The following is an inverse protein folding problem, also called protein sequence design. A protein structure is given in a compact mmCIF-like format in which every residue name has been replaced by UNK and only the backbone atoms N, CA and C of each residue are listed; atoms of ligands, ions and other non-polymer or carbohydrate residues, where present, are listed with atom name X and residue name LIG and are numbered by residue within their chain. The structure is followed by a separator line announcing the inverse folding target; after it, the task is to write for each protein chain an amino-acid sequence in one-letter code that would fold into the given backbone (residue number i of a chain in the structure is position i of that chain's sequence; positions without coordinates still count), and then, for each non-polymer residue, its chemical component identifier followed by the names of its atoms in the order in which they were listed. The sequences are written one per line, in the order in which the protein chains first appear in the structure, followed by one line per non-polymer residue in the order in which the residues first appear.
data_IF_566805122921
#
_entry.id   IF_566805122921
#
_cell.length_a   1.000
_cell.length_b   1.000
_cell.length_c   1.000
_cell.angle_alpha   90.00
_cell.angle_beta   90.00
_cell.angle_gamma   90.00
#
_symmetry.space_group_name_H-M   'P 1'
#
loop_
_entity.id
_entity.type
_entity.pdbx_description
1 polymer ?
#
# COMPACT_ATOMS: atom_id res chain seq x y z
N UNK A 1 -4.95 15.46 -28.42
CA UNK A 1 -5.51 15.55 -27.54
C UNK A 1 -6.57 14.21 -27.06
N UNK A 2 -5.92 13.27 -26.96
CA UNK A 2 -7.11 12.20 -26.65
C UNK A 2 -7.30 12.03 -24.43
N UNK A 3 -8.78 12.38 -24.53
CA UNK A 3 -8.90 12.47 -23.17
C UNK A 3 -9.00 11.06 -22.50
N UNK A 4 -8.43 10.70 -21.73
CA UNK A 4 -8.09 9.13 -20.97
C UNK A 4 -9.51 9.12 -20.59
N UNK A 5 -10.12 8.11 -20.63
CA UNK A 5 -11.23 7.73 -20.21
C UNK A 5 -11.27 7.35 -18.97
N UNK A 6 -10.70 7.43 -18.39
CA UNK A 6 -10.17 7.00 -16.69
C UNK A 6 -10.71 8.26 -15.70
N UNK A 7 -10.61 9.38 -16.29
CA UNK A 7 -10.61 10.90 -15.61
C UNK A 7 -12.18 10.82 -15.08
N UNK A 8 -12.62 11.24 -14.05
CA UNK A 8 -13.99 11.19 -13.58
C UNK A 8 -14.02 13.15 -14.09
N UNK A 9 -15.07 13.12 -15.12
CA UNK A 9 -15.61 14.56 -15.85
C UNK A 9 -16.06 15.46 -14.63
N UNK A 10 -15.78 16.41 -14.64
CA UNK A 10 -16.11 17.91 -14.98
C UNK A 10 -17.01 18.16 -16.08
N UNK A 11 -18.36 18.10 -15.43
CA UNK A 11 -19.75 18.97 -16.48
C UNK A 11 -19.23 20.45 -16.76
N UNK A 12 -18.77 20.38 -18.30
CA UNK A 12 -19.38 21.04 -18.81
C UNK A 12 -20.01 21.18 -20.03
N UNK A 13 -21.05 22.07 -20.66
CA UNK A 13 -22.07 22.20 -21.04
C UNK A 13 -22.27 21.74 -22.59
N UNK A 14 -22.85 21.06 -23.36
CA UNK A 14 -22.43 20.24 -24.57
C UNK A 14 -22.64 20.93 -25.81
N UNK A 15 -21.50 21.09 -26.25
CA UNK A 15 -21.01 21.21 -27.91
C UNK A 15 -21.10 19.99 -28.49
N UNK A 16 -22.46 20.07 -29.90
CA UNK A 16 -22.60 18.91 -30.22
C UNK A 16 -20.62 17.81 -30.55
N UNK A 17 -20.62 17.19 -30.18
CA UNK A 17 -19.16 16.33 -31.14
C UNK A 17 -19.75 15.43 -31.54
N UNK A 18 -19.17 15.61 -32.95
CA UNK A 18 -18.75 14.44 -33.85
C UNK A 18 -19.07 13.42 -32.85
N UNK A 19 -19.24 12.31 -33.59
CA UNK A 19 -19.21 10.84 -33.29
C UNK A 19 -17.66 10.68 -33.35
N UNK A 20 -16.55 10.20 -32.24
CA UNK A 20 -15.77 9.50 -31.92
C UNK A 20 -15.39 8.58 -32.55
N UNK A 21 -14.51 8.34 -33.87
CA UNK A 21 -14.02 7.04 -34.50
C UNK A 21 -13.61 6.37 -33.12
N UNK A 22 -14.33 5.11 -33.17
CA UNK A 22 -14.11 3.68 -32.33
C UNK A 22 -12.25 3.79 -32.25
N UNK A 23 -11.76 3.68 -31.23
CA UNK A 23 -10.50 3.13 -31.06
C UNK A 23 -10.15 2.14 -31.84
N UNK A 24 -8.92 2.52 -32.79
CA UNK A 24 -8.96 1.54 -33.70
C UNK A 24 -7.77 -0.02 -33.19
N UNK A 25 -8.69 -1.14 -32.44
CA UNK A 25 -7.81 -1.71 -32.25
C UNK A 25 -6.23 -2.44 -32.76
N UNK A 26 -5.29 -2.22 -32.14
CA UNK A 26 -4.05 -2.63 -32.75
C UNK A 26 -3.62 -4.38 -32.87
N UNK A 27 -4.47 -5.00 -32.60
CA UNK A 27 -4.78 -6.29 -32.86
C UNK A 27 -6.00 -6.76 -32.84
N UNK A 28 -6.30 -8.14 -34.15
CA UNK A 28 -7.68 -8.39 -34.49
C UNK A 28 -7.49 -9.61 -34.04
N UNK A 29 -8.96 -9.97 -33.84
CA UNK A 29 -9.15 -11.43 -32.92
C UNK A 29 -8.77 -12.66 -34.01
N UNK A 30 -7.59 -13.62 -33.46
CA UNK A 30 -7.20 -14.48 -34.00
C UNK A 30 -6.10 -14.53 -35.06
N UNK A 31 -5.50 -13.14 -34.85
CA UNK A 31 -4.10 -12.86 -35.19
C UNK A 31 -3.42 -13.57 -34.60
N UNK A 32 -2.43 -14.34 -35.05
CA UNK A 32 -0.87 -14.62 -34.66
C UNK A 32 0.35 -13.82 -34.66
N UNK A 33 0.47 -13.44 -33.63
CA UNK A 33 1.89 -12.75 -33.07
C UNK A 33 3.15 -13.62 -32.61
N UNK A 34 4.06 -13.38 -33.49
CA UNK A 34 5.47 -14.29 -33.15
C UNK A 34 6.60 -12.97 -32.54
N UNK A 35 7.37 -13.98 -31.31
CA UNK A 35 8.13 -13.41 -30.83
C UNK A 35 9.69 -13.75 -31.86
N UNK A 36 10.17 -12.38 -32.21
CA UNK A 36 11.57 -12.63 -33.27
C UNK A 36 12.85 -13.11 -32.71
N UNK A 37 12.32 -13.29 -31.14
CA UNK A 37 13.73 -13.64 -30.54
C UNK A 37 13.33 -15.32 -29.87
N UNK A 38 12.17 -15.42 -29.77
CA UNK A 38 11.63 -16.58 -28.77
C UNK A 38 11.42 -17.72 -29.70
N UNK A 39 10.66 -17.02 -31.04
CA UNK A 39 10.01 -17.56 -31.76
C UNK A 39 8.68 -18.44 -31.19
N UNK A 40 8.24 -17.71 -30.10
CA UNK A 40 6.66 -18.51 -29.13
C UNK A 40 5.83 -17.49 -30.15
N UNK A 41 4.38 -18.55 -30.80
CA UNK A 41 3.80 -17.49 -31.57
C UNK A 41 2.47 -17.72 -30.08
N UNK A 42 1.57 -16.66 -30.19
CA UNK A 42 0.90 -15.91 -29.45
C UNK A 42 -0.90 -15.92 -30.28
N UNK A 43 -1.34 -16.84 -30.71
CA UNK A 43 -2.82 -16.17 -31.05
C UNK A 43 -3.15 -15.51 -30.21
N UNK A 44 -3.79 -13.84 -30.31
CA UNK A 44 -4.77 -13.23 -29.84
C UNK A 44 -6.45 -13.44 -29.71
N UNK A 45 -7.09 -13.97 -29.05
CA UNK A 45 -8.63 -13.96 -28.40
C UNK A 45 -9.54 -12.93 -28.31
N UNK A 46 -8.73 -11.77 -27.34
CA UNK A 46 -9.82 -10.84 -27.22
C UNK A 46 -9.25 -9.62 -26.50
N UNK A 47 -9.64 -8.59 -26.72
CA UNK A 47 -9.21 -7.26 -26.17
C UNK A 47 -9.99 -7.57 -24.68
N UNK A 48 -8.85 -7.18 -23.90
CA UNK A 48 -9.08 -7.11 -22.05
C UNK A 48 -9.44 -5.97 -21.41
N UNK A 49 -8.64 -5.06 -21.90
CA UNK A 49 -8.70 -3.64 -21.58
C UNK A 49 -7.61 -2.43 -22.89
N UNK A 50 -7.64 -1.55 -22.74
CA UNK A 50 -7.38 -0.23 -23.13
C UNK A 50 -7.10 0.83 -21.88
N UNK A 51 -5.91 1.58 -22.47
CA UNK A 51 -5.78 2.91 -21.45
C UNK A 51 -4.33 3.70 -21.98
N UNK A 52 -4.27 4.72 -21.47
CA UNK A 52 -2.88 5.40 -22.23
C UNK A 52 -1.46 5.35 -22.36
N UNK A 53 -1.26 3.54 -22.10
CA UNK A 53 0.26 2.61 -22.68
C UNK A 53 -0.21 2.08 -23.28
N UNK A 54 -1.58 1.95 -24.01
CA UNK A 54 -2.04 1.23 -24.54
C UNK A 54 -3.09 0.12 -24.97
N UNK A 55 -2.98 -1.41 -25.36
CA UNK A 55 -4.28 -2.09 -25.53
C UNK A 55 -3.72 -3.05 -24.66
N UNK A 56 -4.45 -4.13 -23.81
CA UNK A 56 -4.28 -5.25 -23.31
C UNK A 56 -5.33 -6.85 -24.08
N UNK A 57 -4.40 -7.22 -24.56
CA UNK A 57 -5.29 -8.52 -25.40
C UNK A 57 -5.06 -9.81 -24.21
N UNK A 58 -6.11 -10.85 -24.20
CA UNK A 58 -5.97 -12.07 -23.99
C UNK A 58 -5.47 -13.03 -24.88
N UNK A 59 -4.32 -13.76 -24.63
CA UNK A 59 -4.18 -14.43 -26.01
C UNK A 59 -3.65 -15.76 -25.00
N UNK A 60 -3.71 -16.73 -26.29
CA UNK A 60 -3.28 -18.00 -25.64
C UNK A 60 -1.71 -18.59 -26.83
N UNK A 61 -1.26 -18.64 -25.96
CA UNK A 61 0.61 -19.43 -26.61
C UNK A 61 0.20 -20.31 -27.62
N UNK A 62 0.73 -20.73 -28.77
CA UNK A 62 0.93 -21.63 -29.67
C UNK A 62 2.27 -22.74 -29.06
N UNK A 63 2.18 -24.07 -29.77
CA UNK A 63 2.97 -24.76 -29.55
C UNK A 63 3.71 -24.95 -27.55
N UNK A 64 5.10 -25.30 -27.53
CA UNK A 64 4.97 -25.69 -26.05
C UNK A 64 6.29 -24.69 -25.21
N UNK A 65 6.17 -24.92 -24.33
CA UNK A 65 7.02 -23.82 -23.54
C UNK A 65 7.54 -24.40 -22.06
N UNK A 66 8.26 -24.15 -21.39
CA UNK A 66 8.73 -24.60 -20.23
C UNK A 66 8.78 -23.31 -18.86
N UNK A 67 8.75 -22.22 -19.46
CA UNK A 67 8.45 -20.58 -19.32
C UNK A 67 7.17 -20.00 -18.94
N UNK A 68 6.77 -20.36 -20.26
CA UNK A 68 5.67 -19.61 -20.85
C UNK A 68 4.00 -19.96 -20.34
N UNK A 69 3.28 -19.61 -19.68
CA UNK A 69 1.95 -20.33 -19.56
C UNK A 69 1.24 -20.38 -21.34
N UNK A 70 0.33 -21.28 -20.99
CA UNK A 70 -0.71 -21.53 -21.97
C UNK A 70 -1.59 -20.54 -22.52
N UNK A 71 -1.83 -19.47 -21.22
CA UNK A 71 -3.09 -18.03 -21.29
C UNK A 71 -2.11 -17.28 -20.82
N UNK A 72 -1.61 -16.08 -21.90
CA UNK A 72 -1.15 -14.91 -21.50
C UNK A 72 -1.93 -13.65 -21.66
N UNK A 73 -1.63 -12.71 -20.85
CA UNK A 73 -1.56 -10.71 -21.73
C UNK A 73 -0.87 -10.79 -22.15
N UNK A 74 -1.09 -10.16 -23.97
CA UNK A 74 -0.22 -8.95 -24.44
C UNK A 74 -0.58 -7.90 -24.46
N UNK A 75 0.01 -7.08 -24.11
CA UNK A 75 0.02 -5.58 -23.96
C UNK A 75 0.82 -4.95 -25.01
N UNK A 76 0.21 -3.98 -26.05
CA UNK A 76 0.84 -3.29 -27.01
C UNK A 76 0.68 -1.98 -27.30
N UNK A 77 1.64 -1.42 -26.94
CA UNK A 77 2.02 0.20 -27.05
C UNK A 77 2.44 0.67 -28.38
N UNK A 78 1.89 1.72 -28.51
CA UNK A 78 2.57 2.40 -30.54
C UNK A 78 3.68 3.46 -29.38
N UNK A 79 3.68 3.58 -28.03
CA UNK A 79 4.96 5.06 -27.49
C UNK A 79 6.06 3.52 -26.85
N UNK A 80 7.58 4.14 -27.32
CA UNK A 80 8.54 3.35 -26.56
C UNK A 80 9.14 3.51 -24.90
N UNK A 81 8.60 4.85 -24.69
CA UNK A 81 9.15 4.95 -23.27
C UNK A 81 8.06 4.29 -22.14
N UNK A 82 7.08 3.88 -22.31
CA UNK A 82 6.21 2.71 -21.34
C UNK A 82 6.98 1.31 -21.09
N UNK A 83 6.98 1.33 -22.58
CA UNK A 83 7.39 -0.07 -22.90
C UNK A 83 8.59 -0.50 -22.57
N UNK A 84 9.48 0.59 -22.53
CA UNK A 84 11.15 0.45 -22.36
C UNK A 84 10.97 -0.06 -20.13
N UNK A 85 10.06 0.60 -19.96
CA UNK A 85 10.31 0.69 -18.39
C UNK A 85 9.59 -0.76 -18.02
N UNK A 86 8.93 -0.65 -18.65
CA UNK A 86 7.96 -1.89 -17.96
C UNK A 86 8.41 -3.20 -18.30
N UNK A 87 9.04 -3.34 -19.66
CA UNK A 87 10.35 -4.85 -19.99
C UNK A 87 11.66 -4.49 -18.71
N UNK A 88 12.00 -2.87 -18.22
CA UNK A 88 13.46 -3.30 -17.53
C UNK A 88 12.95 -3.46 -16.01
N UNK A 89 11.70 -3.02 -15.84
CA UNK A 89 11.09 -3.76 -14.32
C UNK A 89 10.88 -5.22 -14.46
N UNK A 90 9.79 -5.44 -15.57
CA UNK A 90 9.46 -6.79 -15.41
C UNK A 90 11.30 -7.95 -15.32
N UNK A 91 12.38 -7.35 -15.96
CA UNK A 91 13.31 -7.98 -15.90
C UNK A 91 13.79 -8.04 -14.72
N UNK A 92 14.16 -6.89 -13.71
CA UNK A 92 14.30 -6.50 -12.48
C UNK A 92 13.75 -7.32 -11.38
N UNK A 93 12.03 -7.31 -11.59
CA UNK A 93 11.40 -8.26 -10.30
C UNK A 93 10.71 -9.78 -10.87
N UNK A 94 11.63 -10.15 -12.11
CA UNK A 94 11.49 -11.65 -12.35
C UNK A 94 11.86 -12.68 -11.10
N UNK A 95 11.16 -13.57 -11.03
CA UNK A 95 10.66 -14.45 -10.21
C UNK A 95 10.07 -14.09 -8.82
N UNK A 96 9.80 -12.39 -8.87
CA UNK A 96 9.02 -11.53 -7.27
C UNK A 96 7.66 -12.53 -7.54
N UNK A 97 7.43 -13.42 -6.71
CA UNK A 97 5.66 -13.77 -6.36
C UNK A 97 4.77 -12.58 -6.71
N UNK A 98 4.73 -11.26 -6.14
CA UNK A 98 3.62 -10.33 -5.70
C UNK A 98 3.93 -9.53 -7.06
N UNK A 99 4.44 -9.52 -7.97
CA UNK A 99 4.62 -8.68 -9.17
C UNK A 99 3.87 -9.88 -10.68
N UNK A 100 3.60 -8.92 -11.62
CA UNK A 100 2.93 -9.47 -12.64
C UNK A 100 4.25 -9.88 -13.17
N UNK A 101 4.34 -11.01 -13.82
CA UNK A 101 6.05 -11.32 -14.77
C UNK A 101 5.43 -10.76 -16.43
N UNK A 102 6.75 -10.90 -16.21
CA UNK A 102 7.10 -10.06 -18.26
C UNK A 102 7.50 -11.31 -18.62
N UNK A 103 7.25 -12.16 -19.13
CA UNK A 103 7.87 -13.31 -20.25
C UNK A 103 8.58 -12.78 -21.48
N UNK A 104 8.59 -12.02 -21.87
CA UNK A 104 9.03 -11.44 -23.38
C UNK A 104 8.61 -9.94 -23.67
N UNK A 105 9.26 -9.36 -24.33
CA UNK A 105 9.36 -8.03 -24.19
C UNK A 105 9.74 -7.73 -26.07
N UNK A 106 9.18 -7.46 -26.75
CA UNK A 106 9.61 -7.10 -28.57
C UNK A 106 8.97 -6.31 -29.29
N UNK A 107 9.68 -5.42 -29.91
CA UNK A 107 9.16 -4.60 -30.95
C UNK A 107 8.21 -5.64 -32.50
N UNK A 108 7.80 -5.18 -33.33
CA UNK A 108 7.11 -5.32 -34.46
C UNK A 108 6.63 -3.77 -35.63
N UNK A 109 7.27 -4.27 -36.49
CA UNK A 109 7.32 -3.25 -37.41
C UNK A 109 5.80 -3.67 -38.52
N UNK A 110 4.93 -3.24 -38.53
CA UNK A 110 3.85 -3.65 -39.42
C UNK A 110 4.07 -2.89 -40.75
N UNK A 111 2.95 -3.08 -41.78
CA UNK A 111 2.96 -3.62 -43.01
C UNK A 111 2.91 -1.64 -43.56
N UNK A 112 2.32 -1.07 -42.27
CA UNK A 112 2.01 0.59 -42.90
C UNK A 112 3.22 1.40 -42.09
N UNK A 113 4.16 0.61 -41.62
CA UNK A 113 5.41 1.16 -41.36
C UNK A 113 5.40 1.55 -39.77
N UNK A 114 4.10 1.30 -39.24
CA UNK A 114 3.92 1.99 -37.61
C UNK A 114 4.89 0.54 -36.43
N UNK A 115 5.81 1.00 -35.67
CA UNK A 115 6.34 0.24 -34.56
C UNK A 115 5.26 -0.39 -33.99
N UNK A 116 5.08 -1.10 -33.51
CA UNK A 116 4.24 -1.62 -32.25
C UNK A 116 5.12 -2.24 -31.12
N UNK A 117 5.05 -2.41 -29.88
CA UNK A 117 5.97 -2.41 -28.64
C UNK A 117 4.99 -3.41 -28.00
N UNK A 118 5.44 -4.81 -27.80
CA UNK A 118 4.57 -5.98 -27.60
C UNK A 118 5.05 -6.60 -25.61
N UNK A 119 4.97 -6.92 -25.22
CA UNK A 119 4.70 -7.79 -23.52
C UNK A 119 4.02 -8.41 -23.75
N UNK A 120 4.77 -9.52 -23.39
CA UNK A 120 3.93 -10.94 -23.20
C UNK A 120 4.24 -10.83 -21.49
N UNK A 121 2.80 -11.01 -20.77
CA UNK A 121 2.41 -10.69 -19.59
C UNK A 121 1.83 -12.08 -18.52
N UNK A 122 1.98 -12.15 -18.16
CA UNK A 122 1.18 -13.01 -16.83
C UNK A 122 -0.25 -12.40 -16.99
N UNK A 123 -0.98 -13.89 -17.20
CA UNK A 123 -2.41 -13.01 -17.02
C UNK A 123 -3.11 -13.60 -15.68
N UNK A 124 -3.61 -12.62 -15.29
CA UNK A 124 -4.37 -12.45 -14.07
C UNK A 124 -5.86 -12.46 -14.13
N UNK A 125 -6.71 -14.29 -13.93
CA UNK A 125 -7.79 -14.72 -13.98
C UNK A 125 -8.99 -13.65 -13.32
N UNK A 126 -8.73 -12.92 -12.52
CA UNK A 126 -9.61 -11.80 -11.86
C UNK A 126 -9.56 -10.22 -12.35
N UNK A 127 -8.51 -10.43 -13.13
CA UNK A 127 -8.08 -9.07 -13.89
C UNK A 127 -7.74 -8.23 -12.71
N UNK A 128 -7.98 -6.66 -13.04
CA UNK A 128 -7.54 -5.49 -11.55
C UNK A 128 -8.40 -5.30 -10.63
N UNK A 129 -7.76 -5.30 -9.43
CA UNK A 129 -8.39 -4.87 -8.31
C UNK A 129 -9.42 -4.27 -8.12
N UNK A 130 -9.64 -2.81 -8.86
CA UNK A 130 -11.02 -1.96 -8.62
C UNK A 130 -12.27 -2.83 -9.34
N UNK A 131 -12.47 -3.23 -10.72
CA UNK A 131 -13.03 -4.45 -11.20
C UNK A 131 -13.18 -5.36 -10.28
N UNK A 132 -12.81 -6.09 -9.63
CA UNK A 132 -12.48 -7.16 -8.65
C UNK A 132 -13.69 -6.85 -7.56
N UNK A 133 -13.73 -5.51 -7.16
CA UNK A 133 -14.39 -5.00 -5.64
C UNK A 133 -15.02 -4.70 -6.22
N UNK A 134 -15.82 -3.85 -7.43
CA UNK A 134 -16.97 -3.73 -7.54
C UNK A 134 -17.55 -5.47 -8.29
N UNK A 135 -17.57 -5.96 -8.76
CA UNK A 135 -17.83 -7.30 -8.42
C UNK A 135 -18.30 -8.11 -7.67
N UNK A 136 -17.57 -7.91 -6.20
CA UNK A 136 -17.73 -8.80 -4.97
C UNK A 136 -18.40 -7.90 -4.18
N UNK A 137 -18.34 -6.80 -4.09
CA UNK A 137 -19.00 -5.68 -3.09
C UNK A 137 -18.58 -5.94 -1.61
N UNK A 138 -17.68 -6.65 -1.32
CA UNK A 138 -17.55 -7.17 0.32
C UNK A 138 -15.87 -6.52 0.69
N UNK A 139 -15.80 -5.82 1.68
CA UNK A 139 -14.79 -5.64 2.59
C UNK A 139 -13.82 -7.32 2.82
N UNK A 140 -12.43 -7.83 2.46
CA UNK A 140 -11.90 -8.22 2.65
C UNK A 140 -11.75 -8.61 4.73
N UNK A 141 -11.71 -10.01 4.98
CA UNK A 141 -10.59 -10.20 6.33
C UNK A 141 -9.86 -9.31 6.86
N UNK A 142 -9.25 -9.07 7.93
CA UNK A 142 -8.16 -8.36 8.18
C UNK A 142 -7.20 -9.08 7.89
N UNK A 143 -7.16 -10.68 8.46
CA UNK A 143 -5.62 -11.06 7.58
C UNK A 143 -5.45 -11.42 6.72
N UNK A 144 -6.46 -11.46 5.21
CA UNK A 144 -6.17 -11.65 4.19
C UNK A 144 -5.60 -10.14 3.81
N UNK A 145 -6.06 -8.99 4.41
CA UNK A 145 -6.03 -7.46 3.96
C UNK A 145 -4.65 -7.82 4.37
N UNK A 146 -3.90 -7.81 5.27
CA UNK A 146 -2.49 -8.17 6.12
C UNK A 146 -1.72 -8.80 5.18
N UNK A 147 -2.11 -10.16 4.72
CA UNK A 147 -1.21 -10.77 4.12
C UNK A 147 -1.06 -9.90 2.52
N UNK A 148 -1.95 -9.41 2.00
CA UNK A 148 -2.21 -9.52 0.84
C UNK A 148 -1.47 -7.34 0.62
N UNK A 149 -1.75 -6.88 1.45
CA UNK A 149 -0.91 -5.87 1.29
C UNK A 149 0.59 -5.53 1.87
N UNK A 150 1.37 -6.76 2.74
CA UNK A 150 2.62 -7.07 2.91
C UNK A 150 2.79 -7.70 1.55
N UNK A 151 2.48 -8.12 0.95
CA UNK A 151 2.76 -8.80 -0.50
C UNK A 151 3.39 -7.35 -1.77
N UNK A 152 2.55 -6.54 -1.45
CA UNK A 152 2.42 -5.57 -2.43
C UNK A 152 3.42 -4.44 -1.92
N UNK A 153 3.78 -4.34 -0.72
CA UNK A 153 4.59 -3.69 0.20
C UNK A 153 6.31 -4.65 -0.43
N UNK A 154 6.39 -5.57 -0.41
CA UNK A 154 7.73 -6.81 -0.22
C UNK A 154 7.87 -5.68 -1.58
N UNK A 155 7.43 -5.98 -3.45
CA UNK A 155 7.64 -5.47 -4.28
C UNK A 155 8.26 -3.54 -4.09
N UNK A 156 7.40 -3.18 -3.22
CA UNK A 156 7.84 -1.47 -2.91
C UNK A 156 9.31 -1.71 -2.15
N UNK A 157 9.70 -2.92 -1.44
CA UNK A 157 10.79 -2.64 -0.99
C UNK A 157 12.04 -3.02 -1.78
N UNK A 158 11.71 -3.27 -2.43
CA UNK A 158 12.83 -4.13 -3.66
C UNK A 158 13.17 -2.89 -4.31
N UNK A 159 11.84 -2.20 -4.49
CA UNK A 159 11.74 -1.05 -6.32
C UNK A 159 12.92 0.21 -5.00
N UNK A 160 12.36 0.35 -3.62
CA UNK A 160 12.93 1.57 -2.54
C UNK A 160 14.42 1.31 -2.22
N UNK A 161 14.53 0.06 -2.10
CA UNK A 161 16.21 -0.29 -1.89
C UNK A 161 17.15 -0.36 -3.37
N UNK A 162 16.41 -0.44 -4.65
CA UNK A 162 17.09 0.56 -5.78
C UNK A 162 16.65 2.06 -6.04
N UNK A 163 16.30 2.65 -5.09
CA UNK A 163 16.14 4.09 -5.08
C UNK A 163 15.05 4.36 -6.18
N UNK A 164 14.33 3.47 -6.28
CA UNK A 164 12.91 3.91 -7.33
C UNK A 164 11.87 3.47 -6.64
N UNK A 165 11.05 4.59 -7.52
CA UNK A 165 9.41 4.82 -6.86
C UNK A 165 8.31 4.27 -7.85
N UNK A 166 7.10 3.76 -7.31
CA UNK A 166 6.08 3.33 -8.42
C UNK A 166 5.23 4.26 -8.91
N UNK A 167 5.05 5.02 -7.58
CA UNK A 167 4.04 6.44 -7.98
C UNK A 167 2.62 5.96 -8.30
N UNK A 168 2.48 5.32 -9.11
CA UNK A 168 0.94 4.63 -9.63
C UNK A 168 0.34 3.42 -8.74
N UNK A 169 0.51 3.59 -7.83
CA UNK A 169 -0.37 2.40 -7.10
C UNK A 169 -1.76 2.41 -6.77
N UNK A 170 -2.45 2.06 -7.66
CA UNK A 170 -3.98 2.48 -7.88
C UNK A 170 -4.47 1.29 -8.11
N UNK A 171 -6.30 0.99 -8.12
CA UNK A 171 -6.65 -0.38 -8.08
C UNK A 171 -6.37 -1.04 -9.55
N UNK A 172 -6.52 -0.31 -10.52
CA UNK A 172 -6.10 -0.65 -11.88
C UNK A 172 -4.45 -1.42 -12.20
N UNK A 173 -3.99 -1.24 -11.43
CA UNK A 173 -2.35 -1.17 -11.43
C UNK A 173 -2.02 -2.57 -10.61
N UNK A 174 -3.28 -3.07 -9.70
CA UNK A 174 -3.21 -4.20 -8.71
C UNK A 174 -3.72 -5.07 -9.55
N UNK A 175 -3.59 -6.46 -9.35
CA UNK A 175 -4.36 -7.69 -10.22
C UNK A 175 -4.42 -8.59 -9.04
N UNK A 176 -5.78 -9.22 -9.21
CA UNK A 176 -5.96 -10.24 -8.61
C UNK A 176 -5.75 -11.83 -9.34
N UNK A 177 -5.09 -12.72 -8.63
CA UNK A 177 -4.70 -14.01 -8.82
C UNK A 177 -5.51 -14.74 -8.54
N UNK A 178 -5.23 -15.77 -8.51
CA UNK A 178 -5.99 -17.36 -7.93
C UNK A 178 -5.55 -17.18 -6.64
N UNK A 179 -6.52 -17.19 -5.68
CA UNK A 179 -6.55 -17.37 -4.03
C UNK A 179 -6.87 -16.30 -3.44
N UNK A 180 -7.25 -14.87 -3.81
CA UNK A 180 -7.01 -14.19 -4.04
C UNK A 180 -5.83 -13.57 -3.38
N UNK A 181 -4.83 -14.09 -4.75
CA UNK A 181 -3.55 -13.30 -3.95
C UNK A 181 -3.05 -12.01 -5.33
N UNK A 182 -2.69 -10.74 -4.65
CA UNK A 182 -2.88 -9.54 -5.10
C UNK A 182 -0.87 -9.81 -5.71
N UNK A 183 -0.84 -8.95 -7.10
CA UNK A 183 0.63 -8.76 -7.48
C UNK A 183 0.49 -7.08 -8.24
N UNK A 184 1.35 -6.88 -8.06
CA UNK A 184 1.83 -5.23 -8.79
C UNK A 184 2.16 -5.80 -9.91
N UNK A 185 1.70 -4.56 -10.71
CA UNK A 185 1.74 -4.75 -12.41
C UNK A 185 1.30 -3.27 -12.77
N UNK A 186 2.27 -2.92 -13.95
CA UNK A 186 2.05 -1.06 -14.93
C UNK A 186 3.11 -0.72 -14.27
N UNK A 187 4.02 -0.93 -14.32
CA UNK A 187 5.41 -0.54 -14.18
C UNK A 187 5.73 0.72 -15.42
N UNK A 188 5.19 1.26 -16.44
CA UNK A 188 5.34 2.01 -16.97
C UNK A 188 5.57 3.34 -16.93
N UNK A 189 5.25 3.78 -15.51
CA UNK A 189 5.72 5.49 -15.08
C UNK A 189 6.64 5.46 -14.11
N UNK A 190 6.72 3.97 -13.40
CA UNK A 190 7.77 3.75 -12.52
C UNK A 190 9.44 4.64 -12.44
N UNK A 191 10.16 5.16 -11.40
CA UNK A 191 11.14 6.04 -11.83
C UNK A 191 12.16 6.29 -10.47
N UNK A 192 13.35 6.43 -11.41
CA UNK A 192 14.33 6.52 -9.81
C UNK A 192 14.05 7.99 -9.03
N UNK A 193 14.50 8.04 -7.77
CA UNK A 193 14.43 9.01 -6.82
C UNK A 193 14.70 10.26 -7.34
N UNK A 194 15.76 10.19 -7.94
CA UNK A 194 16.99 11.38 -8.86
C UNK A 194 16.68 11.50 -9.98
N UNK A 195 15.46 11.10 -10.64
CA UNK A 195 15.08 11.71 -11.68
C UNK A 195 14.14 13.12 -11.45
N UNK A 196 14.69 14.26 -11.86
CA UNK A 196 14.18 15.63 -11.86
C UNK A 196 13.09 16.22 -12.30
N UNK A 197 12.73 14.99 -13.50
CA UNK A 197 11.34 15.53 -14.67
C UNK A 197 10.35 14.99 -13.03
N UNK A 198 9.72 16.40 -12.59
CA UNK A 198 8.26 16.57 -11.59
C UNK A 198 7.44 15.60 -12.34
N UNK A 199 6.64 15.13 -11.34
CA UNK A 199 5.08 14.55 -11.39
C UNK A 199 4.34 16.00 -11.67
N UNK A 200 3.87 16.16 -12.88
CA UNK A 200 2.57 17.22 -13.08
C UNK A 200 1.50 16.77 -12.23
N UNK A 201 0.43 17.35 -10.99
CA UNK A 201 -0.46 17.18 -10.87
C UNK A 201 -1.71 16.52 -11.92
N UNK A 202 -1.28 16.76 -13.38
CA UNK A 202 -2.17 16.40 -14.13
C UNK A 202 -1.96 14.57 -14.30
N UNK A 203 -0.99 14.06 -14.03
CA UNK A 203 -0.22 12.95 -14.24
C UNK A 203 -0.78 12.37 -12.98
N UNK A 204 -0.63 12.78 -11.70
CA UNK A 204 -1.37 12.36 -10.71
C UNK A 204 -2.49 11.50 -10.73
N UNK A 205 -2.70 10.30 -10.26
CA UNK A 205 -4.39 9.43 -10.33
C UNK A 205 -4.60 10.07 -8.98
N UNK A 206 -5.83 10.96 -9.02
CA UNK A 206 -6.41 11.50 -8.08
C UNK A 206 -7.00 10.75 -6.88
N UNK A 207 -7.44 9.61 -7.34
CA UNK A 207 -7.86 8.42 -6.25
C UNK A 207 -7.22 8.19 -5.49
N UNK A 208 -5.77 8.10 -5.63
CA UNK A 208 -5.04 7.48 -4.59
C UNK A 208 -3.70 8.08 -4.15
N UNK A 209 -3.55 9.21 -5.53
CA UNK A 209 -2.38 10.22 -5.04
C UNK A 209 -2.96 11.33 -3.89
N UNK A 210 -1.32 11.40 -2.87
CA UNK A 210 -1.54 12.39 -1.94
C UNK A 210 -1.99 13.78 -2.02
N UNK A 211 -3.03 13.64 -1.33
CA UNK A 211 -3.90 15.67 -2.06
C UNK A 211 -2.76 16.59 -1.69
N UNK A 212 -1.97 16.52 -0.59
CA UNK A 212 -0.96 17.25 -0.25
C UNK A 212 0.23 17.58 -1.63
N UNK A 213 0.27 17.47 -2.46
CA UNK A 213 1.23 17.26 -3.46
C UNK A 213 0.47 17.82 -4.74
N UNK A 214 -0.77 18.12 -5.14
CA UNK A 214 -1.65 18.67 -5.72
C UNK A 214 -1.33 20.02 -5.76
N UNK A 215 -1.12 20.75 -4.65
CA UNK A 215 -1.01 22.40 -4.77
C UNK A 215 0.65 22.89 -5.09
N UNK A 216 0.98 22.16 -5.21
CA UNK A 216 2.36 22.13 -5.43
C UNK A 216 2.68 22.28 -6.84
N UNK A 217 3.55 23.78 -7.43
CA UNK A 217 4.13 23.59 -8.48
C UNK A 217 5.13 21.83 -9.58
N UNK A 218 5.57 22.03 -8.39
CA UNK A 218 7.15 20.80 -8.76
C UNK A 218 6.86 19.98 -7.53
N UNK A 219 5.45 18.77 -7.45
CA UNK A 219 5.83 18.23 -6.41
C UNK A 219 7.05 17.04 -6.08
N UNK A 220 7.90 17.29 -5.18
CA UNK A 220 8.66 15.78 -5.21
C UNK A 220 8.55 14.42 -4.81
N UNK A 221 8.21 13.74 -5.57
CA UNK A 221 7.46 12.11 -4.46
C UNK A 221 8.40 11.52 -4.01
N UNK A 222 8.37 11.23 -3.51
CA UNK A 222 8.88 10.33 -2.37
C UNK A 222 8.20 8.85 -1.71
N UNK A 223 9.50 7.97 -1.24
CA UNK A 223 8.80 6.82 -0.99
C UNK A 223 7.71 6.67 -0.09
N UNK A 224 7.43 8.06 1.01
CA UNK A 224 5.90 7.55 1.88
C UNK A 224 4.84 8.07 0.85
N UNK A 225 4.84 8.84 0.11
CA UNK A 225 3.42 9.03 -0.80
C UNK A 225 3.50 7.13 -2.07
N UNK A 226 4.19 6.57 -2.14
CA UNK A 226 3.99 5.42 -2.31
C UNK A 226 3.32 4.28 -1.27
N UNK A 227 3.96 4.43 -0.47
CA UNK A 227 3.18 3.93 1.33
C UNK A 227 1.59 4.94 1.26
N UNK A 228 1.09 6.22 1.18
CA UNK A 228 0.24 6.85 1.01
C UNK A 228 -0.91 6.06 0.04
N UNK A 229 -0.40 5.57 -0.73
CA UNK A 229 -1.38 4.59 -1.78
C UNK A 229 -1.61 3.27 -1.59
N UNK A 230 -0.48 2.69 -0.79
CA UNK A 230 -0.66 1.32 -0.60
C UNK A 230 -1.64 1.34 0.65
N UNK A 231 -1.87 2.80 1.29
CA UNK A 231 -2.68 3.04 2.39
C UNK A 231 -4.19 3.16 1.83
N UNK A 232 -4.21 3.74 0.75
CA UNK A 232 -5.53 3.52 0.49
C UNK A 232 -6.07 2.22 -0.69
N UNK A 233 -5.12 1.41 -0.54
CA UNK A 233 -5.47 0.44 -1.63
C UNK A 233 -5.68 -0.38 0.13
N UNK A 234 -5.32 -0.53 1.34
CA UNK A 234 -5.53 -1.10 2.46
C UNK A 234 -6.92 -0.76 2.88
N UNK A 235 -7.36 0.47 2.87
CA UNK A 235 -8.40 0.88 3.29
C UNK A 235 -9.66 0.91 2.08
N UNK A 236 -9.48 0.46 0.89
CA UNK A 236 -10.30 0.07 -0.36
C UNK A 236 -10.52 -1.67 0.22
N UNK A 237 -9.91 -2.47 0.33
CA UNK A 237 -9.61 -3.96 0.72
C UNK A 237 -11.01 -3.77 1.87
N UNK A 238 -10.47 -3.32 3.31
CA UNK A 238 -11.49 -3.37 4.33
C UNK A 238 -13.10 -2.71 3.77
N UNK A 239 -13.18 -1.55 3.23
CA UNK A 239 -14.73 -1.43 3.08
C UNK A 239 -14.91 -2.26 1.60
N UNK A 240 -14.24 -2.97 0.83
CA UNK A 240 -14.83 -3.76 -0.56
C UNK A 240 -14.90 -2.97 -2.05
N UNK A 241 -14.79 -1.60 -1.78
CA UNK A 241 -14.87 -0.70 -2.83
C UNK A 241 -13.65 0.46 -2.83
N UNK A 242 -13.39 0.08 -4.53
CA UNK A 242 -12.45 1.21 -4.66
C UNK A 242 -12.81 2.20 -5.66
N UNK A 243 -14.15 2.33 -5.77
CA UNK A 243 -15.24 3.83 -6.31
C UNK A 243 -14.75 5.22 -5.60
N UNK A 244 -13.96 5.32 -4.06
CA UNK A 244 -13.84 6.74 -3.40
C UNK A 244 -12.62 6.36 -2.92
N UNK A 245 -12.06 7.37 -2.47
CA UNK A 245 -11.27 7.61 -1.84
C UNK A 245 -11.56 7.36 -0.43
N UNK A 246 -10.42 6.79 0.78
CA UNK A 246 -10.72 6.76 2.47
C UNK A 246 -10.60 7.91 2.72
N UNK A 247 -10.69 8.66 3.51
CA UNK A 247 -10.40 9.67 4.15
C UNK A 247 -10.35 9.21 5.67
N UNK A 248 -9.38 10.11 6.75
CA UNK A 248 -8.60 9.91 8.05
C UNK A 248 -9.78 9.61 9.19
N UNK A 249 -11.21 10.52 8.35
CA UNK A 249 -12.33 10.60 8.94
C UNK A 249 -12.96 9.17 9.19
N UNK A 250 -12.92 8.30 7.87
CA UNK A 250 -13.58 7.44 7.66
C UNK A 250 -12.68 6.21 8.43
N UNK A 251 -11.68 5.98 8.79
CA UNK A 251 -10.94 4.96 9.43
C UNK A 251 -11.15 4.56 10.80
N UNK A 252 -11.81 5.55 11.80
CA UNK A 252 -12.56 5.13 12.89
C UNK A 252 -13.74 4.54 12.55
N UNK A 253 -14.56 4.19 11.66
CA UNK A 253 -15.87 3.80 11.64
C UNK A 253 -15.77 2.06 10.58
N UNK A 254 -14.55 1.64 10.60
CA UNK A 254 -14.07 0.68 9.93
C UNK A 254 -13.70 -0.79 10.49
N UNK A 255 -14.49 -1.34 10.10
CA UNK A 255 -14.30 -2.35 10.56
C UNK A 255 -13.11 -4.01 10.57
N UNK A 256 -12.29 -3.49 11.54
CA UNK A 256 -10.88 -4.08 11.75
C UNK A 256 -10.61 -3.44 13.01
N UNK A 257 -9.56 -4.30 13.15
CA UNK A 257 -8.41 -3.86 14.37
C UNK A 257 -8.11 -2.40 14.91
N UNK A 258 -8.54 -2.01 15.73
CA UNK A 258 -7.54 -0.48 16.25
C UNK A 258 -5.95 -0.26 15.48
N UNK A 259 -5.41 -1.71 15.94
CA UNK A 259 -3.86 -1.53 15.29
C UNK A 259 -4.13 -1.36 13.76
N UNK A 260 -4.95 -1.77 12.85
CA UNK A 260 -5.01 -1.44 11.72
C UNK A 260 -5.41 -0.58 11.57
N UNK A 261 -6.52 0.08 12.07
CA UNK A 261 -6.84 1.40 12.06
C UNK A 261 -5.69 2.24 12.51
N UNK A 262 -5.07 2.52 13.06
CA UNK A 262 -3.38 3.48 13.46
C UNK A 262 -2.78 3.17 12.05
N UNK A 263 -2.35 1.52 11.49
CA UNK A 263 -1.94 1.68 10.58
C UNK A 263 -2.21 2.71 9.36
N UNK A 264 -3.40 2.47 9.25
CA UNK A 264 -4.20 3.03 7.91
C UNK A 264 -4.00 4.53 8.09
N UNK A 265 -4.80 4.90 9.33
CA UNK A 265 -5.07 6.31 10.02
C UNK A 265 -3.20 6.97 9.20
N UNK A 266 -2.05 6.43 9.98
CA UNK A 266 -0.59 7.13 9.69
C UNK A 266 -0.72 7.06 8.19
N UNK A 267 -0.84 5.75 7.46
CA UNK A 267 -0.97 6.25 6.19
C UNK A 267 -1.05 7.28 5.14
N UNK A 268 -2.25 7.48 5.21
CA UNK A 268 -3.31 8.31 4.65
C UNK A 268 -3.22 10.22 5.24
N UNK A 269 -2.51 9.65 6.50
CA UNK A 269 -2.92 10.86 7.67
C UNK A 269 -1.39 11.72 6.88
N UNK A 270 -1.25 12.96 7.88
CA UNK A 270 -0.34 14.21 7.28
C UNK A 270 0.88 13.67 6.88
N UNK A 271 1.16 13.80 6.00
CA UNK A 271 2.53 13.39 5.48
C UNK A 271 3.95 13.43 6.26
N UNK A 272 4.39 14.39 7.01
CA UNK A 272 5.75 14.17 7.73
C UNK A 272 5.53 12.81 8.86
N UNK A 273 4.13 12.40 8.99
CA UNK A 273 4.30 11.59 10.06
C UNK A 273 3.45 10.35 9.22
N UNK A 274 3.92 10.17 8.30
CA UNK A 274 3.49 9.03 7.48
C UNK A 274 4.56 7.94 7.39
N UNK A 275 4.43 6.35 7.24
CA UNK A 275 5.78 5.89 7.30
C UNK A 275 6.67 5.95 6.48
N UNK A 276 8.05 6.02 6.52
CA UNK A 276 8.78 6.92 5.38
C UNK A 276 8.99 5.95 4.21
N UNK A 277 9.07 4.40 4.37
CA UNK A 277 9.49 3.44 3.06
C UNK A 277 8.41 1.99 3.56
N UNK A 278 8.56 1.68 2.50
CA UNK A 278 8.06 0.38 2.80
C UNK A 278 8.58 -0.61 3.77
N UNK A 279 9.25 -0.97 4.44
CA UNK A 279 9.92 -1.16 5.05
C UNK A 279 9.40 -0.99 6.66
N UNK A 280 9.22 0.36 6.85
CA UNK A 280 8.40 0.61 8.06
C UNK A 280 7.13 -0.03 7.93
N UNK A 281 6.63 0.26 7.08
CA UNK A 281 5.24 -0.27 7.08
C UNK A 281 4.57 -1.75 7.43
N UNK A 282 5.48 -2.15 6.73
CA UNK A 282 5.53 -3.89 6.85
C UNK A 282 6.07 -4.35 8.22
N UNK A 283 7.49 -4.06 8.56
CA UNK A 283 7.36 -4.03 10.39
C UNK A 283 6.02 -3.60 11.30
N UNK A 284 5.33 -2.82 10.84
CA UNK A 284 4.38 -2.25 11.12
C UNK A 284 2.78 -3.14 10.96
N UNK A 285 2.55 -3.85 10.16
CA UNK A 285 2.09 -4.85 10.08
C UNK A 285 2.37 -6.19 10.28
N UNK A 286 3.49 -6.38 10.75
CA UNK A 286 4.10 -7.72 11.33
C UNK A 286 4.22 -7.52 12.96
N UNK A 287 3.48 -6.08 12.99
CA UNK A 287 3.82 -5.89 14.41
C UNK A 287 2.68 -6.28 14.99
N UNK A 288 1.90 -7.72 15.57
CA UNK A 288 1.05 -7.58 15.99
C UNK A 288 0.93 -6.74 17.35
N UNK A 289 0.05 -5.17 17.28
CA UNK A 289 -0.42 -5.13 18.40
C UNK A 289 -0.96 -6.14 19.39
N UNK A 290 -0.96 -7.07 20.17
CA UNK A 290 -1.43 -7.86 20.80
C UNK A 290 -2.20 -6.82 21.86
N UNK A 291 -3.65 -6.98 21.73
CA UNK A 291 -4.30 -5.87 22.50
C UNK A 291 -4.10 -5.44 23.54
N UNK A 292 -4.10 -4.01 23.80
CA UNK A 292 -3.64 -4.59 25.39
C UNK A 292 -4.98 -4.82 25.97
N UNK A 293 -4.80 -6.01 26.02
CA UNK A 293 -5.69 -6.87 26.96
C UNK A 293 -4.84 -6.25 28.54
N UNK A 294 -5.66 -5.36 29.38
CA UNK A 294 -5.51 -5.05 30.58
C UNK A 294 -4.83 -6.28 31.21
N UNK A 295 -4.04 -6.53 31.13
CA UNK A 295 -3.41 -8.14 32.16
C UNK A 295 -4.08 -7.59 33.33
N UNK A 296 -4.83 -8.86 33.56
CA UNK A 296 -5.56 -8.91 35.16
C UNK A 296 -4.41 -9.14 36.06
N UNK A 297 -3.37 -7.90 36.17
CA UNK A 297 -2.64 -8.10 37.02
C UNK A 297 -3.04 -7.82 38.59
N UNK A 298 -3.04 -8.53 39.24
CA UNK A 298 -3.59 -9.06 40.42
C UNK A 298 -2.92 -8.61 41.57
N UNK A 299 -1.52 -7.66 41.44
CA UNK A 299 -0.79 -7.46 42.42
C UNK A 299 0.15 -6.60 41.71
N UNK A 300 0.79 -5.82 42.72
CA UNK A 300 2.27 -4.56 41.86
C UNK A 300 3.43 -5.46 43.01
N UNK A 301 3.37 -6.31 43.89
CA UNK A 301 4.50 -7.09 44.00
C UNK A 301 5.45 -7.56 43.51
N UNK A 302 6.75 -7.24 43.08
CA UNK A 302 7.84 -7.73 42.15
C UNK A 302 7.39 -6.75 41.00
N UNK A 303 6.56 -6.09 40.85
CA UNK A 303 6.49 -5.63 39.59
C UNK A 303 7.13 -4.46 39.25
N UNK A 304 7.97 -3.92 38.31
CA UNK A 304 8.90 -3.04 37.64
C UNK A 304 7.86 -2.14 36.84
N UNK A 305 7.62 -1.02 37.81
CA UNK A 305 6.66 0.25 37.34
C UNK A 305 7.40 1.59 36.92
N UNK A 306 6.67 2.65 35.95
CA UNK A 306 7.18 3.64 35.51
C UNK A 306 6.07 4.28 35.56
N UNK A 307 5.67 5.66 35.31
CA UNK A 307 4.58 6.55 35.32
C UNK A 307 4.61 7.76 34.09
N UNK A 308 3.62 7.60 33.55
CA UNK A 308 3.54 8.74 32.72
C UNK A 308 2.33 9.22 32.33
N UNK A 309 2.49 10.77 31.96
CA UNK A 309 1.50 11.70 31.99
C UNK A 309 1.12 12.13 33.45
N UNK A 310 -0.22 13.16 33.40
CA UNK A 310 -0.60 13.84 34.65
C UNK A 310 -0.75 12.91 35.15
N UNK A 311 -1.12 13.08 36.86
CA UNK A 311 -1.52 12.31 37.89
C UNK A 311 -2.53 12.90 38.49
N UNK A 312 -3.89 12.44 39.56
CA UNK A 312 -5.18 13.16 40.05
C UNK A 312 -3.88 13.69 41.91
N UNK A 313 -2.90 12.56 42.22
CA UNK A 313 -2.09 13.13 43.21
C UNK A 313 -0.33 12.78 42.27
N UNK A 314 -0.06 13.74 43.27
CA UNK A 314 1.55 14.03 43.15
C UNK A 314 2.44 13.27 42.90
N UNK A 315 3.03 12.56 41.71
CA UNK A 315 4.17 11.92 41.67
C UNK A 315 4.74 11.22 42.68
N UNK A 316 5.33 11.88 43.40
CA UNK A 316 5.91 11.24 44.75
C UNK A 316 5.21 10.80 45.53
N UNK A 317 3.68 10.96 45.89
CA UNK A 317 2.94 9.89 46.40
C UNK A 317 1.86 8.80 45.29
N UNK A 318 2.15 9.03 44.62
CA UNK A 318 2.16 7.90 43.37
C UNK A 318 2.83 6.67 43.50
N UNK A 319 4.23 6.92 43.47
CA UNK A 319 5.69 6.41 43.49
C UNK A 319 5.37 5.57 44.66
N UNK A 320 5.17 6.58 45.95
CA UNK A 320 4.98 5.89 47.40
C UNK A 320 4.38 4.90 47.43
N UNK A 321 3.15 4.85 46.88
CA UNK A 321 1.99 3.96 46.98
C UNK A 321 2.44 2.91 46.35
N UNK A 322 2.91 2.76 45.07
CA UNK A 322 3.80 1.63 44.45
C UNK A 322 4.33 0.54 45.21
N UNK A 323 5.75 1.59 46.08
CA UNK A 323 6.36 1.13 46.45
C UNK A 323 5.82 0.25 47.77
N UNK A 324 4.71 0.52 48.41
CA UNK A 324 4.27 -0.11 49.67
C UNK A 324 3.35 -1.24 49.23
N UNK A 325 3.13 -1.38 47.98
CA UNK A 325 2.15 -2.16 47.37
C UNK A 325 3.13 -3.27 46.66
N UNK A 326 5.02 -3.26 46.75
CA UNK A 326 5.42 -4.03 46.68
C UNK A 326 6.55 -4.09 45.53
N UNK A 327 5.95 -3.20 44.95
CA UNK A 327 6.83 -2.50 43.30
C UNK A 327 7.84 -1.84 43.16
N UNK A 328 8.80 -2.27 42.23
CA UNK A 328 9.73 -1.49 41.59
C UNK A 328 9.69 -0.25 40.68
N UNK A 329 10.19 0.72 41.35
CA UNK A 329 9.59 2.44 40.82
C UNK A 329 10.72 2.41 39.82
N UNK A 330 10.73 2.87 38.75
CA UNK A 330 11.97 3.64 37.51
C UNK A 330 11.58 4.81 37.14
N UNK A 331 12.78 5.76 37.02
CA UNK A 331 12.21 6.77 36.42
C UNK A 331 11.80 7.19 35.16
N UNK A 332 12.02 5.86 34.20
CA UNK A 332 11.53 5.66 32.71
C UNK A 332 11.82 4.18 32.37
N UNK A 333 11.21 4.18 30.94
CA UNK A 333 10.90 2.79 30.94
C UNK A 333 12.71 2.41 30.56
N UNK A 334 12.75 0.88 30.79
CA UNK A 334 13.53 0.01 30.17
C UNK A 334 13.59 -1.29 30.51
N UNK A 335 14.68 -2.11 29.69
CA UNK A 335 14.37 -3.47 29.64
C UNK A 335 13.39 -4.70 30.90
N UNK A 336 13.97 -3.97 32.14
CA UNK A 336 13.10 -4.74 33.01
C UNK A 336 11.91 -4.37 33.27
N UNK A 337 11.39 -3.08 32.62
CA UNK A 337 9.73 -2.43 32.84
C UNK A 337 8.82 -3.25 31.91
N UNK A 338 7.61 -3.69 33.59
CA UNK A 338 6.90 -4.52 33.11
C UNK A 338 5.31 -4.03 33.01
N UNK A 339 5.16 -2.84 33.96
CA UNK A 339 4.49 -2.15 33.67
C UNK A 339 4.84 -0.55 33.59
N UNK A 340 3.54 0.22 32.94
CA UNK A 340 3.52 1.37 32.34
C UNK A 340 2.15 1.78 33.15
N UNK A 341 2.13 3.20 34.39
CA UNK A 341 0.67 3.00 34.33
C UNK A 341 0.94 4.35 33.81
N UNK A 342 -0.42 5.11 33.10
CA UNK A 342 -0.63 5.77 32.45
C UNK A 342 -2.04 6.85 33.23
N UNK A 343 -1.27 8.34 33.15
CA UNK A 343 -2.24 9.40 33.63
C UNK A 343 -2.71 9.97 32.69
N UNK A 344 -3.31 11.44 32.79
CA UNK A 344 -3.60 11.58 31.92
C UNK A 344 -3.04 12.53 30.80
N UNK A 345 -3.28 12.49 29.48
CA UNK A 345 -1.85 13.37 28.82
C UNK A 345 -1.76 15.01 29.29
N UNK A 346 -0.31 14.57 29.10
CA UNK A 346 0.18 16.39 29.14
C UNK A 346 -0.05 16.69 27.51
N UNK A 347 -0.69 17.43 27.29
CA UNK A 347 -0.99 18.06 26.17
C UNK A 347 0.62 19.66 25.78
N UNK A 348 1.12 19.89 26.72
CA UNK A 348 1.85 20.13 26.45
C UNK A 348 3.40 19.98 26.47
N UNK A 349 3.70 18.63 26.74
CA UNK A 349 4.65 17.84 26.30
C UNK A 349 4.46 16.84 25.33
N UNK A 350 3.32 16.92 24.83
CA UNK A 350 3.03 16.04 23.75
C UNK A 350 2.74 16.64 22.34
N UNK A 351 3.51 17.99 22.05
CA UNK A 351 3.69 18.82 20.85
C UNK A 351 3.93 18.03 19.58
N UNK A 352 3.01 17.58 19.17
CA UNK A 352 3.01 17.33 17.93
C UNK A 352 3.43 15.54 17.51
N UNK A 353 3.94 14.91 18.85
CA UNK A 353 3.72 13.72 18.90
C UNK A 353 2.56 12.61 19.87
N UNK A 354 2.55 11.62 19.12
CA UNK A 354 1.23 10.28 19.51
C UNK A 354 1.67 10.07 20.82
N UNK A 355 2.33 10.63 21.87
CA UNK A 355 2.64 10.45 23.38
C UNK A 355 3.87 10.84 24.12
N UNK A 356 3.97 11.48 25.10
CA UNK A 356 5.10 11.54 25.44
C UNK A 356 6.60 10.77 25.67
N UNK A 357 7.49 10.78 25.51
CA UNK A 357 8.59 10.09 25.41
C UNK A 357 8.90 8.81 26.26
N UNK A 358 8.72 8.50 27.31
CA UNK A 358 8.05 7.23 28.15
C UNK A 358 7.16 6.70 27.50
N UNK A 359 6.07 6.65 26.83
CA UNK A 359 5.15 6.12 26.19
C UNK A 359 5.57 5.90 24.83
N UNK A 360 6.41 6.46 24.64
CA UNK A 360 7.32 6.49 22.94
C UNK A 360 8.00 4.84 23.37
N UNK A 361 9.41 5.13 24.23
CA UNK A 361 10.42 4.60 24.52
C UNK A 361 9.58 3.16 25.02
N UNK A 362 8.61 2.91 25.18
CA UNK A 362 8.17 1.69 25.48
C UNK A 362 6.86 0.73 24.83
N UNK A 363 6.77 1.66 24.04
CA UNK A 363 6.28 1.51 22.46
C UNK A 363 7.52 0.49 21.76
N UNK A 364 8.96 1.55 21.49
CA UNK A 364 10.16 0.49 21.52
C UNK A 364 10.31 -0.73 22.28
N UNK A 365 10.36 -0.79 23.49
CA UNK A 365 10.60 -1.53 23.96
C UNK A 365 9.84 -3.12 23.67
N UNK A 366 8.46 -2.79 23.41
CA UNK A 366 7.36 -3.66 23.18
C UNK A 366 7.61 -4.28 22.07
N UNK A 367 8.03 -3.44 20.55
CA UNK A 367 8.75 -3.54 19.54
C UNK A 367 9.88 -5.25 19.78
N UNK A 368 10.71 -4.83 20.41
CA UNK A 368 11.60 -5.33 21.02
C UNK A 368 11.08 -6.98 21.38
N UNK A 369 10.21 -6.98 21.60
CA UNK A 369 9.34 -8.21 22.65
C UNK A 369 9.55 -8.33 24.09
N UNK A 370 9.90 -7.01 24.80
CA UNK A 370 9.45 -7.00 25.87
C UNK A 370 7.83 -7.00 26.68
N UNK A 371 7.46 -7.71 27.44
CA UNK A 371 5.93 -7.57 27.78
C UNK A 371 5.76 -6.37 28.19
N UNK A 372 5.39 -5.63 28.18
CA UNK A 372 4.75 -4.22 29.35
C UNK A 372 3.42 -4.21 29.12
N UNK A 373 2.76 -4.46 30.32
CA UNK A 373 1.43 -3.93 30.52
C UNK A 373 1.07 -2.58 30.78
N UNK A 374 -0.02 -1.91 29.80
CA UNK A 374 -0.28 -0.56 30.48
C UNK A 374 -1.54 -0.42 31.25
N UNK A 375 -1.57 0.25 32.54
CA UNK A 375 -2.47 0.18 33.64
C UNK A 375 -2.59 1.50 33.25
N UNK A 376 -4.22 2.18 33.58
CA UNK A 376 -4.95 3.35 33.35
C UNK A 376 -4.61 3.82 35.42
N UNK A 377 -4.57 4.92 35.50
CA UNK A 377 -4.35 5.31 37.24
C UNK A 377 -5.57 4.62 38.02
N UNK A 378 -6.72 4.50 37.50
CA UNK A 378 -7.63 4.43 38.30
C UNK A 378 -7.43 2.69 38.34
N UNK A 379 -7.39 2.11 37.36
CA UNK A 379 -6.66 0.37 37.70
C UNK A 379 -5.22 0.38 39.02
N UNK A 380 -4.17 1.49 38.73
CA UNK A 380 -3.50 1.47 39.07
C UNK A 380 -3.56 1.41 40.73
N UNK A 381 -4.33 2.05 41.12
CA UNK A 381 -4.95 2.87 42.66
C UNK A 381 -5.98 1.78 43.32
N UNK A 382 -6.41 0.61 42.50
CA UNK A 382 -7.26 -0.47 42.35
C UNK A 382 -6.24 -1.55 43.24
N UNK A 383 -5.07 -1.97 42.56
CA UNK A 383 -4.15 -2.67 43.05
C UNK A 383 -3.22 -2.09 44.34
N UNK A 384 -2.83 -1.02 44.16
CA UNK A 384 -1.77 -0.07 44.94
C UNK A 384 -3.06 -0.14 46.50
N UNK A 385 -4.00 -0.25 46.47
CA UNK A 385 -4.95 -0.02 47.27
C UNK A 385 -5.32 -1.32 48.33
N UNK A 386 -5.15 -1.95 48.12
CA UNK A 386 -5.32 -3.42 48.49
C UNK A 386 -4.24 -3.83 49.41
#
# INVERSE_FOLDING_TARGET
MSQNPWTATTRTSPLARAPSARPEHLLAPNQVVESPETHLQYRVERLIGEGGFGQAYLARRLGRSATVPAVVCIKVSTRIDGWLREAYFGQVLDGHERAIRVFDAFPLIRDDGRVLYFLVLEYAEHGDLGAFLRRGGKGWAETIVRREIAGILDVLRKLHRGQTLHRDLTPVNVFVCDGPRLKLGDFGIVRQQSDMRGITARTMNRMTAPSDLFDRAAPKWQARDDVYQVGQLLGMLIVGDASRRVRTSDVRGLRCSDHLKEILHRCIGERRKRYESADEMVDALKTRSAPLKPGVLRSLKGVHVTFTGIFTKTRRKVAAAARRAGAIVHSGPSALTTVIVRGRPNVLQAAGRDGGLKLMEAKRLRRKGHRITVLTEAQFWRLAGR
#
